data_IF_224351672867
#
_entry.id   IF_224351672867
#
_cell.length_a   1.000
_cell.length_b   1.000
_cell.length_c   1.000
_cell.angle_alpha   90.00
_cell.angle_beta   90.00
_cell.angle_gamma   90.00
#
_symmetry.space_group_name_H-M   'P 1'
#
loop_
_entity.id
_entity.type
_entity.pdbx_description
1 polymer ?
#
# COMPACT_ATOMS: atom_id res chain seq x y z
N UNK A 1 17.77 -8.04 -17.10
CA UNK A 1 16.50 -7.30 -17.21
C UNK A 1 15.40 -7.14 -16.19
N UNK A 2 15.10 -5.93 -15.74
CA UNK A 2 14.87 -5.72 -14.65
C UNK A 2 12.80 -5.79 -14.71
N UNK A 3 12.32 -6.63 -14.10
CA UNK A 3 10.79 -6.64 -13.85
C UNK A 3 9.80 -5.70 -12.98
N UNK A 4 10.64 -4.31 -13.13
CA UNK A 4 10.33 -3.44 -12.52
C UNK A 4 8.82 -2.49 -13.50
N UNK A 5 7.80 -2.27 -13.13
CA UNK A 5 6.94 -1.67 -12.81
C UNK A 5 7.08 -0.59 -13.59
N UNK A 6 6.51 0.43 -14.55
CA UNK A 6 6.60 1.74 -14.48
C UNK A 6 5.40 2.72 -13.46
N UNK A 7 4.47 1.88 -12.97
CA UNK A 7 3.65 2.51 -11.99
C UNK A 7 3.13 1.04 -11.28
N UNK A 8 2.51 1.47 -10.13
CA UNK A 8 2.07 0.68 -9.50
C UNK A 8 0.78 1.04 -9.09
N UNK A 9 -0.55 0.48 -8.55
CA UNK A 9 -0.96 0.70 -7.52
C UNK A 9 -1.28 -0.05 -6.47
N UNK A 10 -1.29 0.44 -4.95
CA UNK A 10 -1.29 -0.55 -4.05
C UNK A 10 -3.27 -0.41 -3.29
N UNK A 11 -3.92 -1.32 -2.90
CA UNK A 11 -4.59 -1.81 -2.57
C UNK A 11 -5.47 -2.76 -1.48
N UNK A 12 -5.54 -2.16 -0.62
CA UNK A 12 -6.29 -2.65 0.91
C UNK A 12 -7.45 -2.77 1.09
N UNK A 13 -8.08 -2.93 2.42
CA UNK A 13 -9.27 -2.47 2.63
C UNK A 13 -9.99 -1.06 2.94
N UNK A 14 -9.10 -0.65 3.68
CA UNK A 14 -9.39 1.01 3.93
C UNK A 14 -8.68 1.99 3.17
N UNK A 15 -7.88 1.81 2.47
CA UNK A 15 -6.69 2.84 2.21
C UNK A 15 -6.42 3.38 3.56
N UNK A 16 -5.85 3.11 4.84
CA UNK A 16 -5.70 4.28 5.76
C UNK A 16 -4.14 3.27 6.38
N UNK A 17 -3.30 2.34 6.04
CA UNK A 17 -2.41 1.93 6.89
C UNK A 17 -1.51 1.13 5.72
N UNK A 18 -2.18 0.03 5.07
CA UNK A 18 -1.17 -0.71 4.55
C UNK A 18 -0.80 -0.48 2.82
N UNK A 19 -1.75 -0.30 2.15
CA UNK A 19 -1.86 0.36 1.00
C UNK A 19 -0.59 1.69 0.82
N UNK A 20 -1.18 3.01 2.28
CA UNK A 20 -0.57 4.04 1.64
C UNK A 20 0.84 4.04 2.15
N UNK A 21 1.15 2.62 3.56
CA UNK A 21 2.75 3.10 3.59
C UNK A 21 3.82 2.55 2.26
N UNK A 22 2.59 1.28 1.43
CA UNK A 22 3.23 0.78 0.20
C UNK A 22 3.32 2.05 -0.81
N UNK A 23 2.83 2.80 -0.83
CA UNK A 23 2.58 3.40 -2.05
C UNK A 23 3.67 5.06 -0.97
N UNK A 24 3.94 5.37 -0.48
CA UNK A 24 5.09 6.42 0.07
C UNK A 24 6.22 5.63 0.57
N UNK A 25 6.39 4.64 0.96
CA UNK A 25 7.96 3.41 0.95
C UNK A 25 8.05 3.56 -0.83
N UNK A 26 7.36 3.25 -1.86
CA UNK A 26 7.98 2.97 -3.27
C UNK A 26 8.27 3.87 -3.91
N UNK A 27 7.83 5.16 -3.49
CA UNK A 27 7.35 6.23 -4.01
C UNK A 27 8.93 7.23 -3.34
N UNK A 28 9.44 6.81 -2.21
CA UNK A 28 10.79 7.21 -1.45
C UNK A 28 11.94 6.57 -2.22
N UNK A 29 11.22 5.18 -2.16
CA UNK A 29 12.54 4.00 -2.73
C UNK A 29 13.31 4.57 -4.70
N UNK A 30 11.94 4.62 -5.07
CA UNK A 30 12.23 4.62 -6.46
C UNK A 30 11.81 5.76 -7.19
N UNK A 31 11.92 7.06 -6.17
CA UNK A 31 11.79 7.89 -7.22
C UNK A 31 12.05 8.32 -8.40
N UNK A 32 11.21 9.22 -9.48
CA UNK A 32 11.35 9.07 -10.52
C UNK A 32 11.29 7.86 -11.66
N UNK A 33 11.15 6.88 -10.73
CA UNK A 33 11.37 5.26 -11.48
C UNK A 33 10.19 4.26 -11.44
N UNK A 34 9.51 4.65 -10.52
CA UNK A 34 8.28 3.78 -10.36
C UNK A 34 7.12 5.13 -10.12
N UNK A 35 5.65 5.45 -10.61
CA UNK A 35 4.66 6.04 -10.08
C UNK A 35 4.08 4.85 -9.42
N UNK A 36 4.01 5.82 -8.36
CA UNK A 36 2.60 4.52 -6.98
C UNK A 36 1.93 5.76 -6.70
N UNK A 37 0.62 4.69 -6.60
CA UNK A 37 -0.46 5.37 -5.87
C UNK A 37 -1.23 4.15 -5.26
N UNK A 38 -2.38 4.66 -4.32
CA UNK A 38 -3.15 3.95 -3.18
C UNK A 38 -4.30 3.85 -3.24
N UNK A 39 -5.50 2.56 -3.12
CA UNK A 39 -6.66 2.84 -2.81
C UNK A 39 -7.32 1.50 -1.97
N UNK A 40 -8.59 1.42 -1.52
CA UNK A 40 -9.21 0.63 -0.88
C UNK A 40 -10.34 0.10 -1.26
N UNK A 41 -10.74 -1.14 -0.69
CA UNK A 41 -12.11 -1.15 -1.24
C UNK A 41 -13.33 -0.07 -0.27
N UNK A 42 -13.04 0.13 0.70
CA UNK A 42 -13.60 1.73 1.40
C UNK A 42 -12.32 2.58 1.61
N UNK A 43 -13.03 3.74 2.10
CA UNK A 43 -11.51 5.00 2.49
C UNK A 43 -11.85 5.21 3.76
N UNK A 44 -11.28 4.48 4.54
CA UNK A 44 -11.09 4.87 6.38
C UNK A 44 -10.44 6.15 6.50
N UNK A 45 -10.66 6.54 7.32
CA UNK A 45 -10.33 7.62 8.37
C UNK A 45 -8.69 7.80 8.17
N UNK A 46 -7.84 8.66 9.00
CA UNK A 46 -6.35 9.04 9.59
C UNK A 46 -6.29 7.63 10.41
N UNK A 47 -4.58 7.28 9.95
CA UNK A 47 -3.87 6.48 11.20
C UNK A 47 -2.73 7.70 12.10
N UNK A 48 -3.02 7.71 13.32
CA UNK A 48 -1.74 7.87 13.75
C UNK A 48 -0.40 7.51 13.99
N UNK A 49 -1.13 5.75 14.30
CA UNK A 49 0.58 5.00 13.91
C UNK A 49 0.94 4.76 12.94
N UNK A 50 0.35 4.85 11.69
CA UNK A 50 0.75 4.50 10.19
C UNK A 50 1.41 6.03 10.42
N UNK A 51 0.92 7.13 10.56
CA UNK A 51 2.15 8.58 10.09
C UNK A 51 3.22 8.74 11.01
N UNK A 52 3.00 8.15 12.47
CA UNK A 52 4.13 7.79 13.41
C UNK A 52 5.11 7.04 12.57
N UNK A 53 4.79 5.59 12.50
CA UNK A 53 5.87 4.92 12.15
C UNK A 53 6.46 5.01 10.77
N UNK A 54 5.74 6.00 10.12
CA UNK A 54 6.20 6.49 8.40
C UNK A 54 7.44 7.79 9.04
N UNK A 55 7.31 8.19 9.70
CA UNK A 55 7.65 9.41 9.93
C UNK A 55 9.09 9.12 10.75
N UNK A 56 9.56 7.98 11.40
CA UNK A 56 10.93 7.24 11.46
C UNK A 56 11.38 6.92 10.52
N UNK A 57 10.79 6.65 9.80
CA UNK A 57 11.71 6.37 8.45
C UNK A 57 11.86 7.84 7.40
N UNK A 58 11.76 8.63 7.94
CA UNK A 58 11.60 10.19 7.24
C UNK A 58 10.72 10.44 6.44
N UNK A 59 9.83 9.57 6.23
CA UNK A 59 8.39 10.05 4.95
C UNK A 59 7.24 10.37 6.22
N UNK A 60 6.90 11.78 5.31
CA UNK A 60 5.90 12.43 5.95
C UNK A 60 4.00 12.10 4.80
N UNK A 61 3.16 11.26 5.56
CA UNK A 61 2.23 10.74 4.83
C UNK A 61 1.07 11.73 5.52
N UNK A 62 1.31 12.46 5.67
CA UNK A 62 0.33 13.84 6.30
C UNK A 62 -0.67 14.06 5.47
N UNK A 63 -0.15 13.78 4.35
CA UNK A 63 -1.07 14.51 3.18
C UNK A 63 -1.99 13.38 2.60
N UNK A 64 -1.52 12.11 2.72
CA UNK A 64 -2.72 11.51 2.29
C UNK A 64 -4.14 11.55 2.39
N UNK A 65 -4.91 11.38 1.20
CA UNK A 65 -6.46 11.19 1.68
C UNK A 65 -6.57 9.65 1.34
N UNK A 66 -7.57 9.06 1.93
CA UNK A 66 -8.17 8.15 1.53
C UNK A 66 -9.24 8.11 0.48
N UNK A 67 -8.87 6.95 -0.42
CA UNK A 67 -9.93 7.00 -1.45
C UNK A 67 -9.86 5.91 -1.73
N UNK A 68 -11.58 5.19 -2.70
CA UNK A 68 -11.68 3.84 -3.36
C UNK A 68 -11.35 3.58 -4.44
N UNK A 69 -10.90 2.55 -4.63
CA UNK A 69 -10.81 2.04 -6.00
C UNK A 69 -12.14 2.74 -7.02
N UNK A 70 -13.04 2.77 -6.92
CA UNK A 70 -14.35 3.13 -7.39
C UNK A 70 -14.07 4.29 -7.89
N UNK A 71 -12.98 5.29 -6.87
CA UNK A 71 -13.47 7.07 -7.27
C UNK A 71 -12.04 6.88 -8.00
N UNK A 72 -11.02 6.03 -8.77
CA UNK A 72 -10.55 6.02 -9.70
C UNK A 72 -10.92 5.78 -10.98
N UNK A 73 -11.50 7.37 -12.03
CA UNK A 73 -12.34 6.99 -13.24
C UNK A 73 -10.69 5.84 -14.24
N UNK A 74 -10.23 5.70 -14.17
CA UNK A 74 -9.22 5.38 -15.31
C UNK A 74 -7.88 5.01 -14.43
N UNK A 75 -7.48 3.52 -14.50
CA UNK A 75 -6.84 2.72 -13.86
C UNK A 75 -5.74 2.22 -14.80
N UNK A 76 -4.77 3.23 -15.18
CA UNK A 76 -3.51 3.16 -16.03
C UNK A 76 -2.15 3.08 -15.17
N UNK A 77 -2.41 1.54 -14.93
CA UNK A 77 -0.61 1.43 -14.24
C UNK A 77 -1.05 -0.34 -14.48
N UNK A 78 0.62 -0.44 -14.70
CA UNK A 78 1.40 -1.56 -15.13
C UNK A 78 1.39 -2.75 -13.90
N UNK A 79 1.10 -2.44 -12.67
CA UNK A 79 0.81 -3.65 -11.66
C UNK A 79 0.20 -3.13 -10.98
N UNK A 80 -0.88 -3.74 -10.51
CA UNK A 80 -1.75 -3.81 -9.16
C UNK A 80 -1.54 -4.69 -8.12
N UNK A 81 -0.93 -4.58 -7.07
CA UNK A 81 -0.20 -4.97 -5.99
C UNK A 81 -1.91 -5.07 -5.09
N UNK A 82 -2.48 -6.10 -4.26
CA UNK A 82 -3.53 -6.46 -3.35
C UNK A 82 -2.74 -6.94 -2.20
N UNK A 83 -3.23 -6.21 -0.85
CA UNK A 83 -2.73 -6.43 0.32
C UNK A 83 -3.45 -6.93 1.45
N UNK A 84 -5.20 -7.82 1.15
CA UNK A 84 -5.99 -8.14 1.97
C UNK A 84 -6.50 -9.08 0.72
N UNK A 85 -6.93 -10.19 1.19
CA UNK A 85 -8.17 -11.74 0.31
C UNK A 85 -9.05 -10.60 -0.05
N UNK A 86 -9.86 -9.47 1.02
CA UNK A 86 -11.03 -8.31 0.37
C UNK A 86 -10.64 -7.47 -0.44
N UNK A 87 -9.67 -7.11 -0.65
CA UNK A 87 -9.07 -6.08 -1.63
C UNK A 87 -8.77 -7.07 -3.14
N UNK A 88 -8.09 -7.95 -2.83
CA UNK A 88 -7.74 -8.77 -3.97
C UNK A 88 -8.96 -9.25 -4.73
N UNK A 89 -10.21 -9.86 -3.90
CA UNK A 89 -11.10 -10.23 -4.83
C UNK A 89 -12.12 -9.16 -4.96
N UNK A 90 -12.23 -8.39 -4.97
CA UNK A 90 -13.00 -6.58 -5.14
C UNK A 90 -11.80 -6.26 -6.57
N UNK A 91 -10.46 -6.43 -6.07
CA UNK A 91 -9.77 -5.58 -7.21
C UNK A 91 -10.07 -6.66 -8.63
N UNK A 92 -9.96 -8.09 -8.14
CA UNK A 92 -10.10 -8.99 -9.52
C UNK A 92 -11.71 -8.45 -10.21
N UNK A 93 -12.42 -8.12 -9.93
CA UNK A 93 -13.91 -7.82 -10.01
C UNK A 93 -13.70 -6.64 -11.08
N UNK A 94 -13.20 -5.87 -10.12
CA UNK A 94 -13.35 -4.21 -10.95
C UNK A 94 -12.56 -4.31 -11.91
N UNK A 95 -11.27 -4.94 -12.43
CA UNK A 95 -10.94 -5.03 -13.42
C UNK A 95 -10.79 -6.39 -14.40
N UNK A 96 -12.10 -7.26 -14.41
CA UNK A 96 -12.44 -7.98 -14.73
C UNK A 96 -12.05 -7.93 -16.28
N UNK A 97 -12.51 -6.87 -16.92
CA UNK A 97 -12.08 -6.20 -18.14
C UNK A 97 -11.33 -5.80 -18.61
N UNK A 98 -10.14 -5.38 -18.02
CA UNK A 98 -8.96 -5.33 -18.18
C UNK A 98 -7.63 -5.83 -18.39
N UNK A 99 -6.64 -5.33 -19.11
CA UNK A 99 -5.32 -6.14 -19.31
C UNK A 99 -4.41 -5.78 -18.21
N UNK A 100 -4.80 -5.81 -17.11
CA UNK A 100 -3.53 -5.19 -16.34
C UNK A 100 -3.64 -6.67 -15.10
N UNK A 101 -2.17 -6.47 -14.62
CA UNK A 101 -1.29 -7.67 -14.34
C UNK A 101 -1.76 -7.43 -12.28
N UNK A 102 -2.42 -8.22 -11.45
CA UNK A 102 -2.12 -8.42 -10.67
C UNK A 102 -1.94 -8.95 -9.28
N UNK A 103 -1.28 -8.68 -8.53
CA UNK A 103 -0.39 -9.65 -7.49
C UNK A 103 -1.01 -9.37 -5.73
N UNK A 104 -1.14 -10.65 -5.62
CA UNK A 104 -1.28 -10.68 -3.94
C UNK A 104 -0.20 -10.91 -2.71
N UNK A 105 0.06 -10.13 -2.06
CA UNK A 105 0.81 -9.52 -0.89
C UNK A 105 -0.19 -9.70 0.35
N UNK A 106 -0.39 -10.78 0.83
CA UNK A 106 -1.16 -11.05 1.90
C UNK A 106 0.01 -10.11 3.45
N UNK A 107 -0.86 -8.94 3.81
CA UNK A 107 0.02 -8.33 4.95
C UNK A 107 -0.99 -8.23 6.22
N UNK A 108 -0.59 -8.83 7.60
CA UNK A 108 -1.16 -8.38 8.92
C UNK A 108 -1.66 -6.78 8.78
N UNK A 109 -2.94 -6.85 9.26
CA UNK A 109 -3.35 -5.57 9.76
C UNK A 109 -2.81 -5.67 11.23
N UNK A 110 -2.16 -4.20 11.09
CA UNK A 110 -1.21 -3.93 12.68
C UNK A 110 -2.06 -3.27 13.85
N UNK A 111 -3.33 -2.85 13.43
CA UNK A 111 -4.45 -2.15 13.81
C UNK A 111 -5.27 -3.07 15.29
N UNK A 112 -4.90 -4.42 14.59
CA UNK A 112 -5.41 -5.31 15.76
C UNK A 112 -4.70 -5.64 16.57
N UNK A 113 -3.45 -5.04 16.95
CA UNK A 113 -2.64 -5.33 18.03
C UNK A 113 -3.41 -4.31 18.86
N UNK A 114 -3.29 -5.31 20.13
CA UNK A 114 -3.88 -4.72 21.45
C UNK A 114 -2.20 -4.56 22.75
N UNK A 115 -2.54 -3.84 23.46
CA UNK A 115 -1.67 -3.33 24.33
C UNK A 115 -1.61 -1.57 24.96
N UNK A 116 0.00 -1.29 24.96
CA UNK A 116 0.24 -0.07 25.11
C UNK A 116 0.52 0.37 23.82
N UNK A 117 0.87 1.74 24.25
CA UNK A 117 1.30 2.26 22.78
C UNK A 117 2.33 2.37 21.95
N UNK A 118 3.45 1.71 22.62
CA UNK A 118 5.14 1.56 22.35
C UNK A 118 4.63 -0.11 21.34
N UNK A 119 3.82 -0.96 22.21
CA UNK A 119 3.55 -2.11 21.67
C UNK A 119 2.74 -2.21 20.43
N UNK A 120 1.55 -1.29 20.55
CA UNK A 120 0.93 -1.12 19.16
C UNK A 120 1.84 -0.64 18.12
N UNK A 121 2.59 0.71 18.41
CA UNK A 121 3.65 1.60 17.40
C UNK A 121 4.62 0.24 16.71
N UNK A 122 5.23 -0.74 17.69
CA UNK A 122 6.08 -1.25 17.04
C UNK A 122 5.29 -2.53 15.96
N UNK A 123 4.28 -3.29 16.09
CA UNK A 123 3.27 -3.57 15.18
C UNK A 123 3.36 -2.82 13.99
N UNK A 124 3.01 -1.66 13.63
CA UNK A 124 3.13 -0.86 12.50
C UNK A 124 4.54 -0.52 12.14
N UNK A 125 5.61 -0.48 12.93
CA UNK A 125 6.99 -0.71 11.75
C UNK A 125 7.19 -2.39 11.55
N UNK A 126 6.55 -2.90 12.12
CA UNK A 126 7.40 -4.36 12.07
C UNK A 126 6.35 -4.89 10.43
N UNK A 127 5.10 -4.03 10.24
CA UNK A 127 4.06 -3.75 8.96
C UNK A 127 5.04 -2.95 8.26
N UNK A 128 5.86 -2.07 8.08
CA UNK A 128 6.73 -1.31 7.36
C UNK A 128 7.60 -1.50 6.99
N UNK A 129 8.16 -2.88 7.96
CA UNK A 129 9.88 -3.32 7.51
C UNK A 129 9.43 -4.14 6.24
N UNK A 130 8.25 -4.95 7.07
CA UNK A 130 7.75 -5.95 5.78
C UNK A 130 7.60 -5.83 4.48
N UNK A 131 6.21 -4.70 4.54
CA UNK A 131 6.43 -4.27 3.13
C UNK A 131 7.55 -3.48 2.35
N UNK A 132 8.71 -2.89 2.91
CA UNK A 132 9.79 -2.58 2.34
C UNK A 132 10.62 -3.46 1.95
N UNK A 133 10.83 -4.60 2.67
CA UNK A 133 11.32 -6.15 2.46
C UNK A 133 10.69 -6.55 0.92
N UNK A 134 9.37 -6.46 0.88
CA UNK A 134 8.32 -7.37 -0.33
C UNK A 134 8.77 -6.05 -1.74
N UNK A 135 8.68 -4.85 -1.00
CA UNK A 135 8.52 -3.85 -2.27
C UNK A 135 10.44 -4.27 -3.32
N UNK A 136 11.19 -4.19 -2.14
CA UNK A 136 12.70 -4.60 -2.93
C UNK A 136 12.74 -5.34 -3.51
N UNK A 137 12.64 -6.72 -2.89
CA UNK A 137 12.37 -8.27 -3.54
C UNK A 137 11.75 -8.08 -5.05
N UNK A 138 10.80 -7.05 -4.90
CA UNK A 138 9.79 -7.14 -6.46
C UNK A 138 10.37 -6.38 -7.33
N UNK A 139 10.60 -5.03 -7.18
CA UNK A 139 11.35 -4.06 -7.57
C UNK A 139 12.82 -3.95 -8.08
N UNK A 140 13.59 -4.42 -6.98
CA UNK A 140 14.41 -4.55 -7.60
C UNK A 140 15.21 -2.94 -7.22
N UNK A 141 16.42 -3.03 -7.59
CA UNK A 141 17.19 -1.93 -7.44
C UNK A 141 16.66 -0.77 -8.94
#
# INVERSE_FOLDING_TARGET
MSNRPGSVMFVCSLNQIRSPMAEFLTRDIYSGKIFSQSAGVEAGGEDGFMQAAMLERGIDTSSHEPITIEEIDDIYVDLIVTLTERAHEHTLKFVADQSVAVEFWPIENPSRTMGRRDEILEAYRKTREVLEARIRERFGD
#
